data_IF_516974453198
#
_entry.id   IF_516974453198
#
_cell.length_a   1.000
_cell.length_b   1.000
_cell.length_c   1.000
_cell.angle_alpha   90.00
_cell.angle_beta   90.00
_cell.angle_gamma   90.00
#
_symmetry.space_group_name_H-M   'P 1'
#
loop_
_entity.id
_entity.type
_entity.pdbx_description
1 polymer ?
#
# COMPACT_ATOMS: atom_id res chain seq x y z
N UNK A 1 -3.99 8.28 37.69
CA UNK A 1 -3.84 7.42 36.15
C UNK A 1 -3.28 7.16 35.45
N UNK A 2 -3.76 6.21 34.44
CA UNK A 2 -2.34 5.20 34.00
C UNK A 2 -2.17 5.99 32.80
N UNK A 3 -0.90 6.32 32.60
CA UNK A 3 -0.50 6.33 31.20
C UNK A 3 -0.75 5.37 30.48
N UNK A 4 -1.62 5.82 29.30
CA UNK A 4 -1.81 5.09 28.06
C UNK A 4 -0.43 4.46 27.23
N UNK A 5 0.84 4.07 27.65
CA UNK A 5 1.88 3.47 26.91
C UNK A 5 1.50 3.22 25.16
N UNK A 6 1.89 4.15 24.41
CA UNK A 6 2.18 4.01 23.34
C UNK A 6 2.56 2.32 23.01
N UNK A 7 1.99 1.46 22.45
CA UNK A 7 2.36 0.10 22.52
C UNK A 7 3.08 0.71 21.00
N UNK A 8 4.32 1.17 20.56
CA UNK A 8 5.33 -0.14 20.02
C UNK A 8 4.87 -1.13 19.64
N UNK A 9 4.06 -1.03 18.18
CA UNK A 9 3.81 -2.46 17.87
C UNK A 9 4.85 -3.53 18.18
N UNK A 10 4.70 -4.65 18.07
CA UNK A 10 5.30 -5.91 18.52
C UNK A 10 5.92 -5.83 16.56
N UNK A 11 7.48 -6.39 16.94
CA UNK A 11 8.04 -6.78 16.00
C UNK A 11 7.13 -7.80 14.85
N UNK A 12 6.58 -7.50 14.38
CA UNK A 12 5.98 -8.55 13.18
C UNK A 12 6.54 -8.81 11.97
N UNK A 13 5.99 -10.11 11.13
CA UNK A 13 6.37 -10.19 9.79
C UNK A 13 5.39 -9.60 8.58
N UNK A 14 5.46 -8.83 8.14
CA UNK A 14 4.78 -8.30 7.33
C UNK A 14 5.16 -8.40 5.15
N UNK A 15 4.07 -8.58 4.68
CA UNK A 15 4.06 -8.63 3.60
C UNK A 15 3.90 -7.51 2.48
N UNK A 16 4.68 -6.33 1.95
CA UNK A 16 4.11 -5.26 1.16
C UNK A 16 4.16 -5.39 -0.14
N UNK A 17 3.27 -4.94 -0.85
CA UNK A 17 2.95 -4.71 -2.34
C UNK A 17 2.89 -2.98 -2.41
N UNK A 18 4.36 -2.71 -3.20
CA UNK A 18 4.80 -1.20 -3.09
C UNK A 18 4.51 -1.03 -5.35
N UNK A 19 3.69 -0.23 -4.91
CA UNK A 19 2.90 0.39 -6.47
C UNK A 19 3.45 1.63 -6.37
N UNK A 20 3.43 1.71 -7.98
CA UNK A 20 4.17 3.37 -8.62
C UNK A 20 3.99 3.33 -9.58
N UNK A 21 3.52 4.44 -10.12
CA UNK A 21 3.18 4.85 -11.18
C UNK A 21 4.45 5.17 -12.26
N UNK A 22 4.44 4.84 -13.47
CA UNK A 22 5.25 4.61 -14.16
C UNK A 22 5.44 5.94 -15.34
N UNK A 23 6.82 7.02 -14.97
CA UNK A 23 6.92 8.40 -15.78
C UNK A 23 6.13 9.38 -14.98
N UNK A 24 5.84 9.18 -13.84
CA UNK A 24 5.01 9.94 -13.15
C UNK A 24 5.75 11.41 -13.39
N UNK A 25 6.58 11.61 -13.24
CA UNK A 25 7.70 13.08 -12.46
C UNK A 25 7.77 13.69 -14.25
N UNK A 26 7.27 12.57 -15.32
CA UNK A 26 7.09 13.80 -16.81
C UNK A 26 5.46 14.33 -17.06
N UNK A 27 4.44 14.13 -15.99
CA UNK A 27 3.22 14.73 -16.40
C UNK A 27 2.89 15.78 -15.76
N UNK A 28 1.87 16.52 -16.21
CA UNK A 28 1.63 17.86 -15.75
C UNK A 28 0.79 17.43 -14.52
N UNK A 29 1.18 19.02 -13.59
CA UNK A 29 0.34 18.12 -12.33
C UNK A 29 -1.14 18.23 -12.61
N UNK A 30 -2.24 18.53 -13.50
CA UNK A 30 -3.35 18.14 -13.70
C UNK A 30 -3.26 16.33 -14.03
N UNK A 31 -2.81 15.62 -14.65
CA UNK A 31 -2.40 14.36 -15.21
C UNK A 31 -1.84 13.72 -13.89
N UNK A 32 -1.12 14.52 -13.21
CA UNK A 32 -0.51 13.73 -11.76
C UNK A 32 -1.77 13.44 -11.06
N UNK A 33 -2.41 14.18 -10.29
CA UNK A 33 -3.96 14.31 -10.03
C UNK A 33 -5.01 13.11 -10.24
N UNK A 34 -4.84 13.11 -11.52
CA UNK A 34 -5.78 12.16 -12.52
C UNK A 34 -5.34 10.59 -12.31
N UNK A 35 -3.89 10.56 -12.38
CA UNK A 35 -3.54 9.33 -12.21
C UNK A 35 -3.53 8.76 -11.13
N UNK A 36 -3.00 9.17 -9.69
CA UNK A 36 -3.30 9.35 -8.83
C UNK A 36 -5.01 8.91 -8.26
N UNK A 37 -5.62 9.45 -8.82
CA UNK A 37 -7.28 9.07 -8.75
C UNK A 37 -7.39 7.79 -9.09
N UNK A 38 -6.84 7.17 -10.40
CA UNK A 38 -7.12 6.40 -11.15
C UNK A 38 -6.35 5.29 -10.52
N UNK A 39 -5.14 5.21 -9.92
CA UNK A 39 -4.67 4.34 -9.27
C UNK A 39 -5.37 4.13 -7.90
N UNK A 40 -6.07 5.13 -7.13
CA UNK A 40 -6.49 4.89 -5.89
C UNK A 40 -8.11 3.65 -6.15
N UNK A 41 -8.63 4.48 -7.00
CA UNK A 41 -9.76 3.49 -7.64
C UNK A 41 -9.45 1.94 -8.07
N UNK A 42 -8.41 1.83 -9.09
CA UNK A 42 -8.35 0.85 -9.17
C UNK A 42 -7.86 -0.56 -7.69
N UNK A 43 -6.96 0.28 -7.42
CA UNK A 43 -6.73 -0.57 -5.54
C UNK A 43 -7.67 -0.96 -4.89
N UNK A 44 -8.83 0.22 -4.91
CA UNK A 44 -9.69 -0.05 -4.20
C UNK A 44 -10.82 -1.04 -4.90
N UNK A 45 -11.31 -1.24 -6.09
CA UNK A 45 -11.54 -2.09 -6.60
C UNK A 45 -10.97 -3.72 -6.57
N UNK A 46 -9.78 -3.60 -5.90
CA UNK A 46 -9.17 -5.19 -5.94
C UNK A 46 -10.13 -5.99 -4.84
N UNK A 47 -10.42 -6.99 -4.94
CA UNK A 47 -11.28 -8.00 -3.47
C UNK A 47 -10.20 -8.32 -2.79
N UNK A 48 -9.03 -8.29 -2.85
CA UNK A 48 -8.23 -8.85 -2.07
C UNK A 48 -7.41 -7.78 -0.95
N UNK A 49 -7.52 -6.57 -1.70
CA UNK A 49 -7.54 -4.97 -1.01
C UNK A 49 -8.85 -4.73 0.17
N UNK A 50 -10.12 -5.15 -0.51
CA UNK A 50 -11.47 -5.17 0.13
C UNK A 50 -11.56 -6.06 1.75
N UNK A 51 -11.01 -7.39 0.86
CA UNK A 51 -11.09 -8.86 2.29
C UNK A 51 -9.61 -7.85 3.28
N UNK A 52 -9.09 -7.25 2.92
CA UNK A 52 -7.79 -7.20 3.66
C UNK A 52 -8.10 -5.80 4.60
N UNK A 53 -8.56 -4.96 3.83
CA UNK A 53 -9.09 -4.00 4.80
C UNK A 53 -10.88 -4.09 5.26
N UNK A 54 -11.35 -4.99 4.98
CA UNK A 54 -12.35 -5.62 5.88
C UNK A 54 -11.99 -5.94 7.03
N UNK A 55 -11.25 -6.70 7.07
CA UNK A 55 -10.69 -7.49 8.31
C UNK A 55 -9.29 -6.56 9.31
N UNK A 56 -9.86 -5.70 9.06
CA UNK A 56 -8.51 -4.02 9.76
C UNK A 56 -7.38 -4.42 9.53
N UNK A 57 -7.09 -5.00 8.88
CA UNK A 57 -5.62 -5.93 8.48
C UNK A 57 -4.47 -5.58 7.27
N UNK A 58 -5.17 -4.40 6.80
CA UNK A 58 -4.33 -3.54 6.21
C UNK A 58 -3.74 -2.08 6.36
N UNK A 59 -2.62 -1.96 6.48
CA UNK A 59 -1.93 -0.78 6.10
C UNK A 59 -1.57 0.05 5.16
N UNK A 60 -2.26 1.12 4.96
CA UNK A 60 -1.95 2.10 3.74
C UNK A 60 -0.90 3.10 3.77
N UNK A 61 -0.05 3.16 3.15
CA UNK A 61 0.96 4.17 3.29
C UNK A 61 0.99 5.05 1.68
N UNK A 62 0.54 6.07 1.97
CA UNK A 62 0.98 7.00 0.46
C UNK A 62 2.34 7.54 0.19
N UNK A 63 3.53 7.09 -0.90
CA UNK A 63 4.58 7.13 -1.35
C UNK A 63 4.71 8.56 -2.16
N UNK A 64 3.78 9.25 -2.64
CA UNK A 64 3.48 10.43 -3.34
C UNK A 64 2.82 10.12 -5.08
N UNK A 65 3.72 9.23 -5.77
CA UNK A 65 3.01 8.61 -7.19
C UNK A 65 2.79 7.34 -7.27
N UNK A 66 2.13 7.01 -5.60
CA UNK A 66 2.50 5.49 -5.79
C UNK A 66 1.83 5.47 -3.90
N UNK A 67 2.27 3.68 -3.52
CA UNK A 67 1.32 3.57 -2.41
C UNK A 67 2.58 2.28 -1.89
N UNK A 68 2.40 1.58 -0.86
CA UNK A 68 2.41 0.93 0.06
C UNK A 68 1.36 -0.02 1.10
N UNK A 69 1.33 -1.25 0.43
CA UNK A 69 0.03 -2.13 1.12
C UNK A 69 1.25 -2.58 1.78
N UNK A 70 0.61 -2.60 2.80
CA UNK A 70 1.04 -3.50 4.35
C UNK A 70 -0.30 -4.85 4.58
N UNK A 71 0.10 -6.04 4.25
CA UNK A 71 -0.91 -7.10 5.02
C UNK A 71 0.23 -7.64 5.86
N UNK A 72 -0.61 -8.64 6.82
CA UNK A 72 -0.31 -9.22 7.66
C UNK A 72 -0.29 -10.64 7.64
N UNK A 73 -1.31 -11.42 6.87
CA UNK A 73 -1.76 -12.33 7.49
C UNK A 73 -0.81 -13.53 6.31
N UNK A 74 -0.22 -13.29 4.87
CA UNK A 74 0.18 -14.06 4.47
C UNK A 74 1.09 -13.70 3.10
N UNK A 75 1.83 -14.23 2.62
CA UNK A 75 2.85 -13.52 1.55
C UNK A 75 1.70 -14.00 -0.06
N UNK A 76 1.01 -14.60 0.20
CA UNK A 76 0.12 -14.58 -1.15
C UNK A 76 -0.64 -13.52 -1.29
N UNK A 77 -1.43 -12.57 -0.20
CA UNK A 77 -2.08 -11.62 -0.17
C UNK A 77 -1.73 -10.16 -1.05
N UNK A 78 -0.43 -10.13 -1.09
CA UNK A 78 0.04 -8.78 -1.98
C UNK A 78 0.28 -9.24 -3.30
N UNK A 79 0.56 -11.04 -4.00
CA UNK A 79 0.83 -11.10 -5.06
C UNK A 79 -0.47 -11.12 -5.60
N UNK A 80 -1.85 -11.38 -4.85
CA UNK A 80 -3.06 -11.83 -5.76
C UNK A 80 -3.39 -10.28 -6.00
N UNK A 81 -3.32 -9.70 -4.91
CA UNK A 81 -4.01 -7.99 -4.97
C UNK A 81 -3.16 -7.69 -6.24
N UNK A 82 -1.75 -8.01 -6.27
CA UNK A 82 -0.89 -7.30 -7.60
C UNK A 82 -1.36 -7.83 -8.52
N UNK A 83 -1.78 -8.57 -8.76
CA UNK A 83 -2.67 -9.43 -10.20
C UNK A 83 -3.76 -9.33 -10.38
N UNK A 84 -4.76 -8.66 -9.36
CA UNK A 84 -5.94 -8.04 -9.54
C UNK A 84 -5.75 -6.75 -10.17
N UNK A 85 -4.98 -5.64 -9.46
CA UNK A 85 -4.64 -4.76 -10.12
C UNK A 85 -3.90 -4.82 -11.52
N UNK A 86 -3.10 -5.40 -11.47
CA UNK A 86 -2.59 -6.02 -13.00
C UNK A 86 -3.40 -6.31 -14.61
N UNK A 87 -4.66 -6.82 -13.73
CA UNK A 87 -5.42 -7.21 -14.75
C UNK A 87 -6.95 -6.64 -15.06
N UNK A 88 -7.13 -5.74 -13.94
CA UNK A 88 -7.67 -4.14 -14.25
C UNK A 88 -7.25 -2.81 -14.69
N UNK A 89 -5.85 -3.14 -14.78
CA UNK A 89 -5.07 -2.14 -16.13
C UNK A 89 -4.46 -2.73 -16.98
N UNK A 90 -4.70 -4.00 -17.16
CA UNK A 90 -4.46 -4.74 -18.85
C UNK A 90 -4.48 -3.84 -19.83
N UNK A 91 -5.96 -3.33 -20.59
CA UNK A 91 -5.98 -2.15 -21.44
C UNK A 91 -6.28 -1.07 -20.91
N UNK A 92 -5.62 -0.34 -19.80
CA UNK A 92 -5.40 1.02 -19.89
C UNK A 92 -4.15 1.02 -20.00
N UNK A 93 -4.38 1.49 -21.20
CA UNK A 93 -2.84 1.96 -21.57
C UNK A 93 -2.48 3.79 -21.07
N UNK A 94 -3.16 4.44 -20.07
CA UNK A 94 -3.08 5.51 -19.60
C UNK A 94 -2.59 5.58 -18.55
N UNK A 95 -2.68 4.21 -17.24
CA UNK A 95 -2.03 4.50 -15.92
C UNK A 95 -0.74 3.28 -16.20
N UNK A 96 -0.05 2.98 -16.18
CA UNK A 96 1.10 1.84 -16.18
C UNK A 96 1.59 2.01 -14.74
N UNK A 97 1.95 0.82 -13.85
CA UNK A 97 2.25 1.30 -12.67
C UNK A 97 3.11 -0.12 -12.77
N UNK A 98 4.13 0.03 -11.82
CA UNK A 98 5.49 -1.37 -11.58
C UNK A 98 5.48 -1.14 -10.26
N UNK A 99 4.79 -2.56 -9.71
CA UNK A 99 4.99 -3.10 -8.33
C UNK A 99 6.01 -3.87 -8.07
N UNK A 100 6.14 -3.99 -6.55
CA UNK A 100 7.15 -4.73 -6.00
C UNK A 100 6.74 -5.28 -4.60
N UNK A 101 7.06 -6.51 -4.69
CA UNK A 101 6.74 -7.38 -3.49
C UNK A 101 8.23 -8.04 -2.78
N UNK A 102 7.69 -7.39 -0.91
CA UNK A 102 8.81 -7.77 -0.11
C UNK A 102 8.16 -8.50 1.17
N UNK A 103 8.63 -8.82 1.82
CA UNK A 103 8.29 -9.97 3.14
C UNK A 103 9.63 -9.69 4.07
N UNK A 104 8.76 -9.05 5.06
CA UNK A 104 9.96 -9.25 6.73
C UNK A 104 9.94 -8.48 7.67
N UNK A 105 10.81 -8.14 8.58
CA UNK A 105 10.27 -7.67 9.67
C UNK A 105 9.54 -6.22 9.57
N UNK A 106 8.76 -6.24 10.00
CA UNK A 106 8.41 -4.57 10.67
C UNK A 106 7.84 -4.13 12.47
N UNK A 107 8.06 -2.70 12.23
CA UNK A 107 7.48 -2.52 13.85
C UNK A 107 6.66 -1.44 13.57
N UNK A 108 5.96 -1.58 14.53
CA UNK A 108 4.53 -0.19 14.33
C UNK A 108 4.94 1.18 14.91
N UNK A 109 5.01 2.09 14.13
CA UNK A 109 5.64 3.66 14.85
C UNK A 109 3.95 4.25 14.37
N UNK A 110 4.46 5.50 14.77
CA UNK A 110 3.03 6.80 14.99
C UNK A 110 3.94 7.73 14.08
N UNK A 111 2.95 8.12 13.02
CA UNK A 111 3.75 9.63 12.21
C UNK A 111 3.42 10.78 12.99
N UNK A 112 3.90 12.03 11.60
CA UNK A 112 3.15 13.16 12.21
C UNK A 112 1.93 13.71 12.31
N UNK A 113 1.31 13.00 11.67
CA UNK A 113 -0.58 12.90 11.84
C UNK A 113 -1.21 11.88 13.30
N UNK A 114 -0.22 11.29 13.76
CA UNK A 114 -1.14 10.56 14.59
C UNK A 114 -1.52 9.67 14.16
N UNK A 115 -1.01 9.29 12.84
CA UNK A 115 -1.66 7.75 12.20
C UNK A 115 -0.51 6.99 12.50
N UNK A 116 -0.92 5.38 12.59
CA UNK A 116 -0.28 4.16 12.61
C UNK A 116 0.51 3.65 11.35
N UNK A 117 1.82 3.39 11.15
CA UNK A 117 2.30 3.69 10.14
C UNK A 117 3.44 2.28 10.69
N UNK A 118 4.27 2.01 9.41
CA UNK A 118 5.21 1.04 10.09
C UNK A 118 7.06 1.43 9.32
N UNK A 119 7.99 0.59 10.38
CA UNK A 119 9.12 1.04 10.02
C UNK A 119 10.18 0.31 10.26
N UNK A 120 10.89 -0.38 8.99
CA UNK A 120 11.97 -1.97 9.20
C UNK A 120 12.20 -2.02 8.21
N UNK A 121 13.52 -3.35 8.35
CA UNK A 121 14.25 -3.76 7.18
C UNK A 121 13.10 -4.68 6.14
N UNK A 122 11.63 -4.72 5.99
CA UNK A 122 10.23 -5.26 5.49
C UNK A 122 10.05 -4.27 4.39
N UNK A 123 10.17 -3.15 4.83
CA UNK A 123 9.83 -1.54 3.96
C UNK A 123 10.81 -1.67 2.80
#
# INVERSE_FOLDING_TARGET
>A
MAAEGKKEIELEIAHVLFLDIVGYSKLSANEQHARIGELNEVVRLSDQFRKAEAGSRLLKIPTGDGMALVFYKSPEEPAQCAFEISRALKDNQRLQVRMGIHSGPVSGVVDVNERTNVAGAGI
#
